data_IF_686532646860
#
_entry.id   IF_686532646860
#
_cell.length_a   1.000
_cell.length_b   1.000
_cell.length_c   1.000
_cell.angle_alpha   90.00
_cell.angle_beta   90.00
_cell.angle_gamma   90.00
#
_symmetry.space_group_name_H-M   'P 1'
#
loop_
_entity.id
_entity.type
_entity.pdbx_description
1 polymer ?
#
# COMPACT_ATOMS: atom_id res chain seq x y z
N UNK A 1 -8.45 -20.18 26.96
CA UNK A 1 -9.20 -21.10 25.62
C UNK A 1 -9.23 -19.80 25.38
N UNK A 2 -9.54 -19.06 23.54
CA UNK A 2 -10.16 -18.24 23.23
C UNK A 2 -11.19 -18.47 22.22
N UNK A 3 -12.45 -18.02 22.12
CA UNK A 3 -13.37 -18.04 21.80
C UNK A 3 -13.71 -17.21 20.71
N UNK A 4 -14.26 -17.93 19.24
CA UNK A 4 -14.66 -16.65 18.59
C UNK A 4 -15.86 -16.71 17.83
N UNK A 5 -16.47 -15.75 17.31
CA UNK A 5 -18.01 -15.93 16.95
C UNK A 5 -17.94 -14.29 15.77
N UNK A 6 -18.57 -14.85 14.69
CA UNK A 6 -18.96 -13.71 13.72
C UNK A 6 -20.24 -13.62 14.22
N UNK A 7 -20.53 -11.52 14.42
CA UNK A 7 -22.07 -11.52 15.15
C UNK A 7 -22.21 -10.43 14.20
N UNK A 8 -23.92 -10.23 14.35
CA UNK A 8 -24.07 -8.62 14.20
C UNK A 8 -24.32 -7.89 15.29
N UNK A 9 -23.10 -6.77 15.22
CA UNK A 9 -23.73 -5.82 16.51
C UNK A 9 -24.61 -4.90 16.09
N UNK A 10 -25.90 -4.57 17.27
CA UNK A 10 -26.94 -3.45 16.85
C UNK A 10 -26.90 -2.58 18.38
N UNK A 11 -27.45 -1.72 18.29
CA UNK A 11 -28.39 -0.76 19.34
C UNK A 11 -29.29 -1.39 19.73
N UNK A 12 -29.27 -1.22 21.14
CA UNK A 12 -30.18 -1.78 21.95
C UNK A 12 -31.52 -0.54 22.52
N UNK A 13 -32.24 0.24 21.44
CA UNK A 13 -32.44 1.29 21.42
C UNK A 13 -33.82 0.71 22.43
N UNK A 14 -34.32 -0.12 22.85
CA UNK A 14 -35.68 -0.61 24.25
C UNK A 14 -35.06 -0.05 25.63
N UNK A 15 -33.62 -0.10 25.61
CA UNK A 15 -33.54 0.90 27.54
C UNK A 15 -33.59 1.75 27.30
N UNK A 16 -34.38 2.02 28.25
CA UNK A 16 -34.85 3.85 28.16
C UNK A 16 -33.89 4.27 29.34
N UNK A 17 -32.74 3.32 30.21
CA UNK A 17 -31.40 3.91 31.08
C UNK A 17 -30.54 4.44 30.61
N UNK A 18 -30.78 5.30 29.72
CA UNK A 18 -29.35 5.89 28.75
C UNK A 18 -27.92 5.79 29.49
N UNK A 19 -27.91 5.55 30.99
CA UNK A 19 -26.47 5.82 31.43
C UNK A 19 -26.17 3.57 31.72
N UNK A 20 -27.17 2.94 31.53
CA UNK A 20 -26.71 1.38 31.87
C UNK A 20 -25.78 1.16 30.93
N UNK A 21 -24.18 0.30 31.13
CA UNK A 21 -23.69 -0.40 30.21
C UNK A 21 -23.85 -1.78 29.81
N UNK A 22 -24.59 -2.03 28.78
CA UNK A 22 -24.86 -3.55 29.30
C UNK A 22 -24.67 -3.67 27.58
N UNK A 23 -24.81 -5.52 27.89
CA UNK A 23 -23.86 -5.97 26.19
C UNK A 23 -24.94 -7.27 26.52
N UNK A 24 -26.55 -7.53 25.39
CA UNK A 24 -26.93 -8.28 25.15
C UNK A 24 -26.37 -9.77 24.63
N UNK A 25 -26.16 -10.62 24.81
CA UNK A 25 -25.48 -11.81 23.85
C UNK A 25 -26.90 -13.42 24.17
N UNK A 26 -26.67 -14.06 22.97
CA UNK A 26 -27.42 -14.89 22.44
C UNK A 26 -27.59 -16.03 23.46
N UNK A 27 -28.37 -16.72 24.14
CA UNK A 27 -28.33 -18.26 25.10
C UNK A 27 -27.06 -18.65 24.45
N UNK A 28 -27.61 -19.15 22.97
CA UNK A 28 -26.44 -20.14 22.68
C UNK A 28 -24.99 -19.83 22.40
N UNK A 29 -24.72 -18.60 22.46
CA UNK A 29 -23.59 -17.93 22.81
C UNK A 29 -22.68 -17.65 23.97
N UNK A 30 -23.75 -17.51 24.97
CA UNK A 30 -23.07 -17.24 26.22
C UNK A 30 -22.98 -19.01 27.30
N UNK A 31 -23.95 -19.89 26.26
CA UNK A 31 -23.51 -21.46 27.36
C UNK A 31 -22.40 -22.10 25.95
N UNK A 32 -21.93 -21.73 24.89
CA UNK A 32 -21.04 -22.01 24.11
C UNK A 32 -19.64 -21.59 24.98
N UNK A 33 -19.51 -20.50 25.28
CA UNK A 33 -18.54 -19.97 25.80
C UNK A 33 -18.37 -20.15 27.17
N UNK A 34 -19.16 -20.56 27.76
CA UNK A 34 -20.03 -20.68 29.56
C UNK A 34 -19.54 -19.71 30.11
N UNK A 35 -19.98 -18.36 29.84
CA UNK A 35 -20.04 -16.87 30.31
C UNK A 35 -21.48 -17.40 31.35
N UNK A 36 -20.85 -16.79 32.84
CA UNK A 36 -21.80 -17.45 33.78
C UNK A 36 -21.55 -16.19 34.40
N UNK A 37 -20.65 -14.92 34.48
CA UNK A 37 -20.86 -13.85 34.89
C UNK A 37 -21.79 -12.51 34.67
N UNK A 38 -22.27 -12.16 35.60
CA UNK A 38 -23.04 -10.68 35.30
C UNK A 38 -22.47 -9.82 34.80
N UNK A 39 -21.29 -9.17 35.45
CA UNK A 39 -20.01 -8.66 34.48
C UNK A 39 -19.10 -9.20 34.21
N UNK A 40 -18.70 -8.24 32.93
CA UNK A 40 -17.16 -8.67 32.14
C UNK A 40 -16.32 -7.40 31.81
N UNK A 41 -15.49 -7.54 31.39
CA UNK A 41 -14.25 -6.40 31.31
C UNK A 41 -15.24 -6.79 28.97
N UNK A 42 -15.20 -5.94 28.79
CA UNK A 42 -15.86 -5.87 27.38
C UNK A 42 -14.55 -4.50 26.44
N UNK A 43 -14.06 -5.14 25.07
CA UNK A 43 -12.66 -4.34 24.86
C UNK A 43 -13.48 -4.12 23.70
N UNK A 44 -12.83 -2.91 22.89
CA UNK A 44 -13.00 -2.49 21.80
C UNK A 44 -11.57 -1.38 21.52
N UNK A 45 -11.32 -1.79 20.27
CA UNK A 45 -9.79 -1.33 20.02
C UNK A 45 -8.92 -0.93 21.18
N UNK A 46 -8.90 0.04 21.95
CA UNK A 46 -7.73 0.79 22.94
C UNK A 46 -8.74 1.01 24.13
N UNK A 47 -10.26 1.13 24.01
CA UNK A 47 -11.39 1.12 24.63
C UNK A 47 -11.71 -0.03 25.78
N UNK A 48 -11.76 -0.01 27.07
CA UNK A 48 -12.50 -1.52 28.08
C UNK A 48 -12.96 -0.98 28.77
N UNK A 49 -14.37 -1.41 29.11
CA UNK A 49 -15.31 -1.05 30.18
C UNK A 49 -16.21 -2.27 30.48
N UNK A 50 -16.39 -2.06 31.80
CA UNK A 50 -17.30 -3.52 32.71
C UNK A 50 -18.21 -3.14 32.28
N UNK A 51 -19.11 -3.90 31.44
CA UNK A 51 -19.95 -4.39 31.14
C UNK A 51 -21.40 -5.09 31.72
N UNK A 52 -22.19 -4.88 32.06
CA UNK A 52 -23.20 -6.23 32.28
C UNK A 52 -23.80 -6.97 31.42
N UNK A 53 -23.97 -8.13 31.65
CA UNK A 53 -24.07 -9.39 30.42
C UNK A 53 -25.26 -9.86 30.60
N UNK A 54 -26.12 -9.43 30.07
CA UNK A 54 -27.78 -9.92 30.09
C UNK A 54 -27.78 -11.19 28.87
N UNK A 55 -28.48 -12.23 29.11
CA UNK A 55 -28.43 -13.22 28.09
C UNK A 55 -30.07 -13.01 27.99
N UNK A 56 -30.05 -13.59 26.31
CA UNK A 56 -31.62 -13.28 25.76
C UNK A 56 -31.72 -14.41 25.15
N UNK A 57 -33.15 -15.49 25.63
CA UNK A 57 -33.57 -16.70 24.83
C UNK A 57 -33.73 -16.37 23.54
N UNK A 58 -33.53 -16.89 22.32
CA UNK A 58 -33.69 -17.43 21.17
C UNK A 58 -33.47 -18.72 20.39
N UNK A 59 -33.73 -19.23 19.28
CA UNK A 59 -33.38 -20.66 18.17
C UNK A 59 -32.18 -20.15 17.79
N UNK A 60 -31.84 -19.13 17.21
CA UNK A 60 -30.62 -19.23 16.44
C UNK A 60 -30.07 -17.77 15.63
N UNK A 61 -29.78 -17.13 16.51
CA UNK A 61 -29.32 -15.51 16.52
C UNK A 61 -27.77 -15.26 17.06
N UNK A 62 -26.92 -14.73 16.25
CA UNK A 62 -25.71 -14.40 15.94
C UNK A 62 -26.09 -12.87 16.36
N UNK A 63 -27.27 -12.10 17.08
CA UNK A 63 -26.95 -10.88 17.22
C UNK A 63 -26.48 -10.50 18.45
N UNK A 64 -25.58 -9.35 18.47
CA UNK A 64 -25.12 -9.12 19.92
C UNK A 64 -25.58 -7.61 20.27
N UNK A 65 -26.82 -7.15 21.23
CA UNK A 65 -26.99 -5.83 21.35
C UNK A 65 -25.87 -4.91 22.85
N UNK A 66 -25.92 -3.81 22.11
CA UNK A 66 -25.33 -2.81 22.98
C UNK A 66 -26.38 -1.50 23.38
N UNK A 67 -26.27 -1.60 24.85
CA UNK A 67 -26.59 -0.28 25.38
C UNK A 67 -26.12 0.78 24.40
N UNK A 68 -26.58 2.42 24.15
CA UNK A 68 -26.52 3.21 23.93
C UNK A 68 -25.62 3.90 24.44
N UNK A 69 -25.57 3.61 25.34
CA UNK A 69 -23.66 4.55 26.14
C UNK A 69 -23.02 3.73 26.19
N UNK A 70 -23.15 2.05 26.24
CA UNK A 70 -22.03 1.00 26.19
C UNK A 70 -21.19 1.32 24.26
N UNK A 71 -22.34 2.13 23.29
CA UNK A 71 -21.29 2.16 22.05
C UNK A 71 -20.94 3.26 22.45
N UNK A 72 -21.49 4.48 22.86
CA UNK A 72 -20.71 5.79 23.18
C UNK A 72 -19.21 6.15 23.88
N UNK A 73 -19.63 5.18 24.85
CA UNK A 73 -18.22 4.68 25.84
C UNK A 73 -17.22 4.29 24.92
N UNK A 74 -17.61 2.79 23.86
CA UNK A 74 -16.64 2.67 23.00
C UNK A 74 -16.47 3.29 21.85
N UNK A 75 -17.02 4.29 21.71
CA UNK A 75 -16.99 5.36 20.50
C UNK A 75 -17.30 4.30 19.43
N UNK A 76 -18.12 3.39 19.80
CA UNK A 76 -18.69 2.94 18.52
C UNK A 76 -20.14 3.69 17.96
N UNK A 77 -20.31 3.23 16.34
CA UNK A 77 -21.61 3.94 15.53
C UNK A 77 -22.71 3.43 16.15
N UNK A 78 -23.43 4.11 16.27
CA UNK A 78 -25.03 3.56 16.87
C UNK A 78 -25.59 3.29 15.73
N UNK A 79 -25.17 1.99 15.03
CA UNK A 79 -25.54 1.47 13.95
C UNK A 79 -25.30 -0.04 13.68
N UNK A 80 -26.12 -1.11 13.10
CA UNK A 80 -26.03 -2.20 12.92
C UNK A 80 -24.44 -2.30 12.20
N UNK A 81 -23.94 -3.42 12.57
CA UNK A 81 -22.27 -3.43 12.12
C UNK A 81 -21.88 -4.96 12.17
N UNK A 82 -21.72 -5.76 11.19
CA UNK A 82 -21.03 -6.95 11.22
C UNK A 82 -19.61 -6.91 11.69
N UNK A 83 -19.14 -7.91 12.76
CA UNK A 83 -18.04 -7.71 13.57
C UNK A 83 -17.99 -8.60 14.33
N UNK A 84 -16.80 -8.88 14.63
CA UNK A 84 -16.23 -10.17 15.00
C UNK A 84 -15.84 -10.35 16.73
N UNK A 85 -16.56 -10.85 17.33
CA UNK A 85 -16.99 -11.21 19.00
C UNK A 85 -15.66 -12.19 19.32
N UNK A 86 -14.83 -11.97 20.32
CA UNK A 86 -13.90 -12.71 20.97
C UNK A 86 -14.23 -12.64 22.67
N UNK A 87 -13.51 -14.06 23.29
CA UNK A 87 -14.14 -14.05 24.56
C UNK A 87 -12.94 -15.11 25.30
N UNK A 88 -12.48 -14.53 25.94
CA UNK A 88 -11.02 -14.80 26.22
C UNK A 88 -10.84 -15.56 27.87
N UNK A 89 -11.64 -16.52 28.05
CA UNK A 89 -11.96 -16.84 29.90
C UNK A 89 -10.73 -16.91 30.95
N UNK A 90 -9.18 -16.77 30.26
CA UNK A 90 -8.43 -16.39 31.36
C UNK A 90 -8.29 -15.18 32.07
N UNK A 91 -8.97 -13.81 30.91
CA UNK A 91 -8.63 -12.61 31.18
C UNK A 91 -10.69 -12.12 31.57
N UNK A 92 -11.26 -13.27 31.51
CA UNK A 92 -12.98 -12.66 31.95
C UNK A 92 -13.22 -11.38 30.91
N UNK A 93 -12.71 -11.56 29.66
CA UNK A 93 -12.54 -10.36 29.05
C UNK A 93 -13.03 -10.74 27.21
N UNK A 94 -14.91 -10.27 26.66
CA UNK A 94 -14.81 -10.14 25.50
C UNK A 94 -14.29 -8.82 24.46
N UNK A 95 -14.14 -9.19 24.00
CA UNK A 95 -13.34 -7.86 22.55
C UNK A 95 -13.88 -8.11 21.15
N UNK A 96 -14.22 -7.15 20.49
CA UNK A 96 -14.94 -6.56 19.62
C UNK A 96 -13.76 -6.11 18.55
N UNK A 97 -13.30 -6.79 17.45
CA UNK A 97 -12.43 -6.75 16.54
C UNK A 97 -12.27 -7.92 15.63
N UNK A 98 -11.32 -7.42 14.75
CA UNK A 98 -10.12 -6.94 14.08
C UNK A 98 -11.17 -5.30 13.93
N UNK A 99 -10.58 -4.07 13.97
CA UNK A 99 -10.76 -2.69 13.78
C UNK A 99 -9.35 -2.48 12.68
N UNK A 100 -9.55 -2.47 11.15
CA UNK A 100 -9.23 -1.93 10.29
C UNK A 100 -9.48 -0.34 9.84
N UNK A 101 -8.35 0.25 10.13
CA UNK A 101 -8.13 1.65 9.64
C UNK A 101 -7.18 1.88 8.21
N UNK A 102 -7.88 2.50 7.17
CA UNK A 102 -7.22 3.12 5.89
C UNK A 102 -6.79 4.84 6.58
N UNK A 103 -5.52 4.51 6.58
CA UNK A 103 -5.16 6.13 6.54
C UNK A 103 -4.83 6.86 5.14
N UNK A 104 -5.33 7.90 5.20
CA UNK A 104 -4.44 8.83 3.76
C UNK A 104 -5.53 10.11 3.40
N UNK A 105 -4.72 10.96 2.74
CA UNK A 105 -5.08 12.40 2.44
C UNK A 105 -5.58 12.55 0.85
N UNK A 106 -5.95 11.91 0.58
CA UNK A 106 -7.42 11.30 -0.23
C UNK A 106 -8.22 12.21 -0.05
N UNK A 107 -9.17 13.67 -0.65
CA UNK A 107 -10.41 14.40 -1.04
C UNK A 107 -11.22 13.83 -2.06
N UNK A 108 -12.25 14.05 -1.94
CA UNK A 108 -13.10 14.20 -3.25
C UNK A 108 -14.80 14.33 -2.61
N UNK A 109 -15.48 15.00 -3.40
CA UNK A 109 -17.04 15.03 -3.59
C UNK A 109 -17.45 14.09 -2.87
N UNK A 110 -19.08 14.30 -2.39
CA UNK A 110 -20.13 13.67 -1.52
C UNK A 110 -19.97 12.36 -2.21
N UNK A 111 -19.93 12.30 -3.87
CA UNK A 111 -20.45 11.07 -4.34
C UNK A 111 -18.88 10.13 -4.86
N UNK A 112 -17.44 11.03 -4.41
CA UNK A 112 -16.83 10.53 -4.22
C UNK A 112 -15.74 10.78 -3.45
N UNK A 113 -15.79 10.60 -1.66
CA UNK A 113 -15.57 10.76 -0.81
C UNK A 113 -14.05 10.83 -0.91
N UNK A 114 -13.42 10.12 -1.04
CA UNK A 114 -11.50 9.72 -1.48
C UNK A 114 -11.36 9.63 -2.67
N UNK A 115 -11.64 10.65 -3.93
CA UNK A 115 -11.83 10.35 -5.38
C UNK A 115 -11.25 9.40 -5.92
N UNK A 116 -10.19 9.51 -6.66
CA UNK A 116 -10.05 8.47 -7.00
C UNK A 116 -9.72 6.86 -6.67
N UNK A 117 -9.37 7.19 -5.01
CA UNK A 117 -9.15 6.09 -3.92
C UNK A 117 -10.53 5.34 -3.66
N UNK A 118 -11.89 6.38 -4.14
CA UNK A 118 -13.44 5.93 -3.64
C UNK A 118 -13.54 4.56 -3.51
N UNK A 119 -13.61 3.71 -4.70
CA UNK A 119 -13.55 2.49 -5.72
C UNK A 119 -13.14 1.44 -4.57
N UNK A 120 -11.48 1.79 -4.46
CA UNK A 120 -10.61 0.78 -3.58
C UNK A 120 -11.15 0.41 -2.23
N UNK A 121 -11.66 1.33 -1.50
CA UNK A 121 -11.69 2.36 -0.34
C UNK A 121 -13.51 1.04 -0.04
N UNK A 122 -14.39 1.59 -0.74
CA UNK A 122 -15.54 0.95 -1.14
C UNK A 122 -15.10 -1.28 -1.12
N UNK A 123 -14.18 -1.20 -1.93
CA UNK A 123 -13.72 -2.49 -2.15
C UNK A 123 -13.51 -2.98 -1.40
N UNK A 124 -12.48 -2.54 -0.07
CA UNK A 124 -12.08 -2.87 1.46
C UNK A 124 -13.14 -2.89 1.79
N UNK A 125 -14.04 -2.22 1.88
CA UNK A 125 -15.06 -1.94 3.27
C UNK A 125 -16.44 -3.28 2.93
N UNK A 126 -16.98 -3.48 1.80
CA UNK A 126 -17.76 -4.55 1.49
C UNK A 126 -16.84 -5.73 1.56
N UNK A 127 -15.13 -5.83 1.09
CA UNK A 127 -15.07 -7.47 1.66
C UNK A 127 -14.49 -8.00 3.25
N UNK A 128 -14.34 -6.35 3.92
CA UNK A 128 -14.64 -6.15 5.29
C UNK A 128 -15.79 -6.86 6.36
N UNK A 129 -16.69 -6.19 5.78
CA UNK A 129 -18.18 -6.67 6.08
C UNK A 129 -18.42 -7.99 6.06
N UNK A 130 -18.40 -8.89 4.83
CA UNK A 130 -18.37 -9.96 4.20
C UNK A 130 -16.95 -10.87 5.60
N UNK A 131 -16.42 -10.67 6.08
CA UNK A 131 -15.62 -10.96 6.60
C UNK A 131 -15.31 -10.71 8.32
N UNK A 132 -16.92 -9.65 8.78
CA UNK A 132 -17.35 -9.14 9.67
C UNK A 132 -15.96 -8.78 10.47
N UNK A 133 -14.98 -7.58 9.72
CA UNK A 133 -14.09 -6.82 10.46
C UNK A 133 -14.98 -5.07 10.25
N UNK A 134 -14.62 -4.23 11.21
CA UNK A 134 -14.56 -2.97 11.27
C UNK A 134 -14.16 -2.35 10.60
N UNK A 135 -14.18 -1.61 9.71
CA UNK A 135 -13.41 -1.43 8.64
C UNK A 135 -13.89 0.24 8.59
N UNK A 136 -12.85 1.09 8.21
CA UNK A 136 -12.97 2.68 8.55
C UNK A 136 -12.03 3.43 7.21
N UNK A 137 -11.99 4.30 7.08
CA UNK A 137 -11.09 5.10 6.46
C UNK A 137 -11.11 6.45 7.31
N UNK A 138 -9.50 7.06 6.96
CA UNK A 138 -9.68 7.84 8.13
C UNK A 138 -8.59 9.25 7.37
N UNK A 139 -9.31 10.34 7.35
CA UNK A 139 -8.90 11.52 6.10
C UNK A 139 -8.04 12.29 6.79
N UNK A 140 -6.97 11.92 7.90
CA UNK A 140 -6.19 12.76 8.35
C UNK A 140 -6.44 14.10 9.43
N UNK A 141 -8.05 13.83 9.64
CA UNK A 141 -8.81 14.98 10.43
C UNK A 141 -8.02 14.68 11.92
N UNK A 142 -8.02 15.55 12.60
CA UNK A 142 -7.97 15.31 14.34
C UNK A 142 -8.09 13.63 14.56
N UNK A 143 -6.18 13.60 15.21
CA UNK A 143 -6.73 12.43 15.97
C UNK A 143 -6.78 12.30 17.47
N UNK A 144 -7.45 12.30 18.59
CA UNK A 144 -7.69 12.03 19.81
C UNK A 144 -7.28 11.23 20.50
N UNK A 145 -7.18 10.97 22.12
CA UNK A 145 -6.44 9.66 22.69
C UNK A 145 -7.67 9.08 23.04
N UNK A 146 -8.96 8.89 22.58
CA UNK A 146 -9.67 8.34 22.72
C UNK A 146 -10.85 7.25 21.34
N UNK A 147 -10.90 8.39 20.68
CA UNK A 147 -11.69 8.46 19.07
C UNK A 147 -11.20 8.91 17.94
N UNK A 148 -11.34 8.31 16.86
CA UNK A 148 -10.54 8.98 15.64
C UNK A 148 -12.18 9.25 14.67
N UNK A 149 -12.65 10.16 14.06
CA UNK A 149 -13.04 10.57 13.53
C UNK A 149 -12.61 10.13 11.91
N UNK A 150 -13.73 9.48 11.41
CA UNK A 150 -13.66 8.40 10.44
C UNK A 150 -14.72 8.45 9.60
N UNK A 151 -15.24 7.51 8.29
CA UNK A 151 -16.12 7.48 7.27
C UNK A 151 -16.04 5.74 7.30
N UNK A 152 -17.20 5.47 7.86
CA UNK A 152 -17.66 4.25 7.62
C UNK A 152 -18.63 3.66 5.95
N UNK A 153 -18.42 2.63 5.84
CA UNK A 153 -19.35 1.95 5.14
C UNK A 153 -20.21 1.38 5.52
N UNK A 154 -21.80 1.82 5.57
CA UNK A 154 -22.91 1.23 6.09
C UNK A 154 -24.04 1.73 4.93
N UNK A 155 -24.61 0.62 4.92
CA UNK A 155 -26.16 0.63 4.18
C UNK A 155 -25.58 1.23 2.52
N UNK A 156 -24.62 0.58 1.92
CA UNK A 156 -23.84 1.17 0.70
C UNK A 156 -23.84 2.36 0.88
N UNK A 157 -23.66 3.16 1.73
CA UNK A 157 -22.93 4.92 1.82
C UNK A 157 -22.20 4.72 2.45
N UNK A 158 -21.14 5.99 2.59
CA UNK A 158 -20.39 6.29 3.40
C UNK A 158 -20.71 7.28 4.22
N UNK A 159 -20.67 6.72 5.53
CA UNK A 159 -20.76 7.86 7.00
C UNK A 159 -19.90 8.29 7.60
N UNK A 160 -20.01 9.47 7.99
CA UNK A 160 -18.88 10.42 9.35
C UNK A 160 -19.32 9.95 10.50
N UNK A 161 -18.26 9.68 11.36
CA UNK A 161 -18.60 8.82 12.65
C UNK A 161 -17.34 8.78 13.03
N UNK A 162 -17.70 8.96 15.03
CA UNK A 162 -16.92 8.75 15.98
C UNK A 162 -16.63 7.29 15.91
N UNK A 163 -15.29 6.59 15.63
CA UNK A 163 -15.18 5.71 15.95
C UNK A 163 -13.87 4.99 17.13
N UNK A 164 -13.99 3.76 17.47
CA UNK A 164 -12.75 3.08 18.08
C UNK A 164 -11.25 3.39 17.48
N UNK A 165 -10.49 3.76 18.35
CA UNK A 165 -9.35 3.22 17.81
C UNK A 165 -8.72 1.77 16.97
N UNK A 166 -7.88 1.81 15.89
CA UNK A 166 -8.03 0.85 15.01
C UNK A 166 -6.82 -0.28 15.73
N UNK A 167 -7.22 -1.47 15.56
CA UNK A 167 -6.17 -2.66 15.91
C UNK A 167 -4.51 -2.72 15.36
N UNK A 168 -4.92 -1.52 13.88
CA UNK A 168 -4.15 -2.04 12.37
C UNK A 168 -4.52 -0.96 11.83
N UNK A 169 -3.28 0.11 11.19
CA UNK A 169 -3.37 1.39 10.60
C UNK A 169 -2.72 0.62 8.60
N UNK A 170 -3.31 0.63 7.84
CA UNK A 170 -3.12 0.69 6.62
C UNK A 170 -2.62 2.03 6.59
N UNK A 171 -1.37 2.06 6.34
CA UNK A 171 -0.84 3.77 5.75
C UNK A 171 -0.63 3.91 4.42
N UNK A 172 -2.19 4.85 3.72
CA UNK A 172 -2.09 5.37 2.86
C UNK A 172 -2.05 6.87 2.03
N UNK A 173 -1.03 7.46 3.10
CA UNK A 173 -0.75 8.55 3.02
C UNK A 173 0.46 8.73 1.50
N UNK A 174 -0.40 9.35 0.19
CA UNK A 174 -0.27 9.22 -0.80
C UNK A 174 0.90 10.58 -1.55
N UNK A 175 1.53 11.89 -0.44
CA UNK A 175 2.20 12.19 -0.55
C UNK A 175 3.25 12.42 -0.13
N UNK A 176 4.70 12.05 -1.01
CA UNK A 176 5.93 11.94 0.10
C UNK A 176 6.26 13.34 0.99
N UNK A 177 6.05 14.56 0.57
CA UNK A 177 5.87 15.78 1.02
C UNK A 177 5.23 16.26 2.43
N UNK A 178 3.83 15.50 2.07
CA UNK A 178 2.97 15.47 3.45
C UNK A 178 3.12 13.97 4.40
N UNK A 179 3.91 13.44 3.91
CA UNK A 179 4.25 12.37 4.81
C UNK A 179 5.16 12.37 5.76
N UNK A 180 6.51 13.58 4.96
CA UNK A 180 7.41 14.15 6.22
C UNK A 180 7.51 15.28 6.78
N UNK A 181 6.05 15.92 6.52
CA UNK A 181 5.48 16.84 7.40
C UNK A 181 5.55 16.84 8.83
N UNK A 182 5.81 17.57 9.61
CA UNK A 182 5.44 17.62 11.22
C UNK A 182 4.37 17.25 11.77
N UNK A 183 3.26 17.37 10.81
CA UNK A 183 2.01 17.02 11.28
C UNK A 183 1.71 15.45 11.48
N UNK A 184 2.48 14.48 9.86
CA UNK A 184 2.25 13.56 10.30
C UNK A 184 3.33 12.81 10.75
N UNK A 185 4.19 13.65 11.36
CA UNK A 185 5.64 12.87 12.12
C UNK A 185 4.84 12.89 13.60
N UNK A 186 3.94 13.88 14.11
CA UNK A 186 3.15 14.11 15.42
C UNK A 186 2.24 12.85 14.97
N UNK A 187 1.55 12.50 14.37
CA UNK A 187 0.23 11.82 14.11
C UNK A 187 1.02 10.10 14.02
N UNK A 188 2.30 9.33 13.58
CA UNK A 188 2.87 8.50 13.86
C UNK A 188 3.18 8.35 15.53
N UNK A 189 3.74 9.58 15.46
CA UNK A 189 4.28 9.26 17.23
C UNK A 189 2.76 8.57 18.14
N UNK A 190 1.81 9.22 18.09
CA UNK A 190 0.43 9.01 18.59
C UNK A 190 -0.12 7.97 18.47
N UNK A 191 0.54 7.25 16.63
CA UNK A 191 0.13 5.38 16.80
C UNK A 191 1.28 4.82 17.57
N UNK A 192 2.59 4.98 17.55
CA UNK A 192 3.52 4.45 18.62
C UNK A 192 3.10 4.43 19.70
N UNK A 193 2.73 5.57 20.35
CA UNK A 193 2.65 5.76 21.84
C UNK A 193 1.36 4.73 22.12
N UNK A 194 0.47 4.83 21.23
CA UNK A 194 -0.94 3.80 20.87
C UNK A 194 -1.08 2.48 20.89
N UNK A 195 0.24 1.94 20.67
CA UNK A 195 0.91 0.74 20.57
C UNK A 195 0.43 0.12 18.93
N UNK A 196 -0.55 0.69 18.12
CA UNK A 196 -1.11 0.73 17.18
C UNK A 196 0.02 0.55 15.98
N UNK A 197 -0.25 -1.00 15.05
CA UNK A 197 1.15 -0.89 14.16
C UNK A 197 0.20 -0.52 13.33
N UNK A 198 1.34 -0.30 12.09
CA UNK A 198 1.30 0.86 11.12
C UNK A 198 1.68 0.28 9.55
N UNK A 199 1.13 0.01 8.85
CA UNK A 199 2.24 -0.94 7.48
C UNK A 199 1.90 0.01 6.21
N UNK A 200 3.08 -0.06 5.62
CA UNK A 200 3.67 0.97 4.73
C UNK A 200 3.96 1.90 5.53
N UNK A 201 4.68 2.02 6.30
CA UNK A 201 5.43 3.37 7.35
C UNK A 201 5.80 4.47 6.35
N UNK A 202 6.37 4.43 5.66
CA UNK A 202 7.20 5.57 5.03
C UNK A 202 7.74 5.59 3.18
N UNK A 203 7.38 6.11 2.18
CA UNK A 203 8.27 6.22 1.18
C UNK A 203 9.81 5.78 1.52
N UNK A 204 10.39 4.92 0.80
CA UNK A 204 11.34 4.99 0.31
C UNK A 204 11.71 5.67 -0.91
N UNK A 205 13.43 6.56 -0.91
CA UNK A 205 13.41 7.08 -2.17
C UNK A 205 14.86 5.83 -3.02
N UNK A 206 15.06 6.21 -4.06
CA UNK A 206 16.08 5.37 -4.89
C UNK A 206 16.89 5.25 -4.46
N UNK A 207 17.66 6.35 -4.02
CA UNK A 207 18.87 6.13 -3.77
C UNK A 207 19.15 4.84 -2.15
N UNK A 208 17.98 5.27 -1.37
CA UNK A 208 18.30 4.46 -0.27
C UNK A 208 17.75 2.92 -1.03
N UNK A 209 16.62 2.26 -1.56
CA UNK A 209 16.29 1.58 -1.92
C UNK A 209 17.70 0.77 -3.06
N UNK A 210 18.61 1.68 -3.27
CA UNK A 210 20.13 1.04 -4.20
C UNK A 210 20.58 0.67 -3.21
N UNK A 211 20.77 1.53 -2.18
CA UNK A 211 21.43 1.00 -1.16
C UNK A 211 21.75 -0.38 -0.61
N UNK A 212 20.18 -0.43 -0.11
CA UNK A 212 19.62 -1.18 0.65
C UNK A 212 20.03 -3.02 -0.05
N UNK A 213 19.78 -2.39 -1.34
CA UNK A 213 19.72 -4.11 -2.26
C UNK A 213 21.23 -4.06 -2.57
N UNK A 214 22.42 -3.28 -2.72
CA UNK A 214 23.50 -3.47 -3.45
C UNK A 214 24.67 -4.58 -2.24
N UNK A 215 24.25 -4.69 -1.08
CA UNK A 215 24.89 -5.73 -0.11
C UNK A 215 24.49 -6.91 -0.55
N UNK A 216 23.98 -6.97 -1.58
CA UNK A 216 23.37 -8.35 -1.66
C UNK A 216 23.07 -9.37 -2.66
N UNK A 217 23.99 -10.22 -2.43
CA UNK A 217 25.03 -11.05 -3.96
C UNK A 217 23.78 -11.59 -4.63
N UNK A 218 22.37 -11.99 -4.14
CA UNK A 218 21.41 -12.29 -4.26
C UNK A 218 20.66 -11.39 -5.16
N UNK A 219 21.01 -10.55 -5.27
CA UNK A 219 19.80 -9.31 -5.79
C UNK A 219 21.03 -8.16 -6.82
N UNK A 220 22.20 -7.94 -6.21
CA UNK A 220 23.03 -6.92 -6.37
C UNK A 220 23.13 -7.17 -8.43
N UNK A 221 23.39 -8.59 -8.78
CA UNK A 221 23.44 -8.41 -10.08
C UNK A 221 22.51 -8.27 -11.26
N UNK A 222 21.75 -7.64 -10.56
CA UNK A 222 20.29 -7.04 -10.94
C UNK A 222 19.93 -5.72 -10.88
N UNK A 223 21.08 -4.84 -10.29
CA UNK A 223 21.00 -3.61 -9.93
C UNK A 223 21.44 -2.78 -11.35
N UNK A 224 21.47 -2.13 -11.77
CA UNK A 224 22.25 -1.20 -12.77
C UNK A 224 23.28 -0.33 -12.19
N UNK A 225 23.98 0.06 -12.73
CA UNK A 225 25.18 0.30 -11.91
C UNK A 225 24.63 2.13 -11.99
N UNK A 226 24.97 2.55 -10.43
CA UNK A 226 24.10 3.63 -9.67
C UNK A 226 25.24 4.52 -8.80
N UNK A 227 25.29 5.73 -9.21
CA UNK A 227 25.89 6.96 -8.16
C UNK A 227 24.87 8.01 -7.99
N UNK A 228 25.24 9.16 -6.99
CA UNK A 228 24.86 10.13 -6.41
C UNK A 228 25.51 11.12 -7.57
N UNK A 229 24.81 12.07 -7.82
CA UNK A 229 24.91 13.00 -8.87
C UNK A 229 25.16 13.83 -7.84
N UNK A 230 26.82 14.20 -7.81
CA UNK A 230 27.60 15.48 -7.02
C UNK A 230 27.96 16.35 -7.64
N UNK A 231 28.63 16.06 -8.82
CA UNK A 231 29.06 16.98 -9.63
C UNK A 231 28.95 16.31 -11.20
N UNK A 232 29.60 17.09 -12.11
CA UNK A 232 29.61 16.57 -13.19
C UNK A 232 30.51 15.62 -13.50
N UNK A 233 31.70 15.55 -13.32
CA UNK A 233 32.67 14.27 -12.98
C UNK A 233 31.97 13.13 -12.64
N UNK A 234 30.74 12.87 -11.86
CA UNK A 234 30.00 12.12 -12.08
C UNK A 234 29.49 11.43 -13.44
N UNK A 235 28.87 12.46 -13.93
CA UNK A 235 28.44 12.22 -14.98
C UNK A 235 29.55 11.18 -16.28
N UNK A 236 30.18 12.45 -16.37
CA UNK A 236 31.51 12.21 -17.01
C UNK A 236 32.23 10.76 -16.80
N UNK A 237 32.61 10.26 -15.57
CA UNK A 237 33.10 9.19 -15.50
C UNK A 237 32.39 7.90 -15.77
N UNK A 238 30.82 8.11 -15.68
CA UNK A 238 29.72 7.06 -15.91
C UNK A 238 29.48 7.38 -17.67
N UNK A 239 29.33 7.81 -18.39
CA UNK A 239 29.84 8.23 -19.35
C UNK A 239 30.88 7.24 -20.23
N UNK A 240 32.03 7.16 -19.46
CA UNK A 240 33.34 6.72 -20.30
C UNK A 240 33.00 5.53 -19.81
N UNK A 241 31.93 4.77 -19.11
CA UNK A 241 31.68 3.39 -18.48
C UNK A 241 30.59 2.81 -19.77
N UNK A 242 29.55 3.42 -19.66
CA UNK A 242 27.87 3.57 -20.44
C UNK A 242 28.12 4.24 -21.41
N UNK A 243 27.46 4.33 -22.76
CA UNK A 243 27.14 4.65 -23.75
C UNK A 243 25.52 5.64 -23.71
N UNK A 244 24.66 5.04 -22.46
CA UNK A 244 23.74 6.21 -22.44
C UNK A 244 22.96 5.75 -20.82
N UNK A 245 22.97 6.69 -20.48
CA UNK A 245 22.88 7.44 -18.72
C UNK A 245 21.70 7.99 -18.59
N UNK A 246 21.02 7.66 -17.58
CA UNK A 246 19.45 8.22 -17.01
C UNK A 246 19.80 8.96 -15.44
N UNK A 247 19.74 10.24 -15.75
CA UNK A 247 19.35 10.90 -14.60
C UNK A 247 18.07 11.20 -13.95
N UNK A 248 17.89 10.34 -12.36
CA UNK A 248 16.64 10.31 -12.08
C UNK A 248 16.58 11.16 -10.79
N UNK A 249 15.54 12.11 -10.12
CA UNK A 249 15.46 12.75 -9.41
C UNK A 249 15.28 11.46 -8.17
N UNK A 250 15.68 11.10 -6.56
CA UNK A 250 15.60 10.59 -5.60
C UNK A 250 14.23 10.48 -5.38
N UNK A 251 13.45 11.21 -5.19
CA UNK A 251 12.09 11.52 -4.53
C UNK A 251 11.04 11.30 -5.58
N UNK A 252 11.75 11.39 -6.95
CA UNK A 252 10.52 11.54 -7.91
C UNK A 252 9.53 10.17 -8.61
N UNK A 253 8.43 10.40 -9.01
CA UNK A 253 7.43 9.36 -9.61
C UNK A 253 6.83 9.41 -10.98
N UNK A 254 6.07 8.68 -11.32
CA UNK A 254 5.92 8.46 -12.73
C UNK A 254 6.71 8.83 -13.64
N UNK A 255 7.40 8.53 -13.37
CA UNK A 255 8.88 8.97 -14.68
C UNK A 255 8.96 10.62 -14.89
N UNK A 256 8.76 11.20 -14.39
CA UNK A 256 8.47 12.43 -14.40
C UNK A 256 10.34 13.31 -13.77
N UNK A 257 10.57 14.14 -14.60
CA UNK A 257 11.78 15.03 -14.49
C UNK A 257 12.98 14.01 -14.80
N UNK A 258 13.23 12.97 -15.61
CA UNK A 258 14.23 11.99 -15.75
C UNK A 258 15.06 13.02 -17.27
N UNK A 259 16.22 12.77 -17.09
CA UNK A 259 16.97 12.96 -18.14
C UNK A 259 17.33 12.04 -18.77
N UNK A 260 17.69 11.80 -20.42
CA UNK A 260 18.28 10.64 -20.54
C UNK A 260 19.37 11.50 -21.60
N UNK A 261 21.19 10.58 -21.36
CA UNK A 261 21.67 11.35 -21.65
C UNK A 261 22.38 9.99 -22.62
N UNK A 262 23.06 9.91 -24.11
CA UNK A 262 23.21 8.97 -24.67
C UNK A 262 24.33 9.31 -25.44
N UNK A 263 24.91 9.02 -26.31
CA UNK A 263 26.49 9.15 -27.60
C UNK A 263 26.24 8.53 -28.40
N UNK A 264 25.39 8.70 -29.84
CA UNK A 264 25.62 8.40 -30.87
C UNK A 264 25.49 9.63 -31.72
N UNK A 265 26.40 8.66 -33.20
CA UNK A 265 26.60 9.76 -33.96
C UNK A 265 27.69 10.81 -33.56
N UNK A 266 28.56 10.43 -33.02
CA UNK A 266 29.70 11.29 -32.47
C UNK A 266 29.22 12.13 -31.63
N UNK A 267 27.84 12.82 -31.35
CA UNK A 267 27.15 13.58 -30.13
C UNK A 267 26.59 13.44 -29.36
N UNK A 268 26.63 14.05 -28.38
CA UNK A 268 25.92 14.08 -27.16
C UNK A 268 24.45 14.21 -26.98
N UNK A 269 23.50 13.59 -26.80
CA UNK A 269 22.16 13.70 -26.94
C UNK A 269 21.47 13.82 -25.51
N UNK A 270 20.74 14.88 -25.20
CA UNK A 270 20.23 15.12 -23.71
C UNK A 270 18.59 14.88 -24.34
N UNK A 271 17.70 14.06 -23.65
CA UNK A 271 16.73 14.02 -24.02
C UNK A 271 15.83 14.17 -22.75
N UNK A 272 14.44 15.12 -22.27
CA UNK A 272 13.75 14.91 -21.47
C UNK A 272 12.22 15.31 -21.55
N UNK A 273 11.36 15.17 -20.52
CA UNK A 273 10.12 15.51 -20.63
C UNK A 273 10.11 17.35 -20.25
N UNK A 274 9.29 17.93 -20.31
CA UNK A 274 8.96 19.44 -20.51
C UNK A 274 7.37 19.73 -20.85
N UNK A 275 6.98 21.07 -19.90
CA UNK A 275 5.66 21.50 -20.59
C UNK A 275 5.43 21.77 -21.75
N UNK A 276 6.64 22.06 -22.51
CA UNK A 276 6.44 21.95 -23.91
C UNK A 276 6.45 20.41 -24.64
N UNK A 277 5.69 19.39 -24.02
CA UNK A 277 6.32 18.00 -24.43
C UNK A 277 7.79 17.25 -24.33
N UNK A 278 8.11 16.50 -25.04
CA UNK A 278 9.94 15.79 -25.16
C UNK A 278 10.58 16.79 -25.92
N UNK A 279 11.64 17.04 -25.37
CA UNK A 279 12.88 17.57 -26.03
C UNK A 279 13.56 16.76 -25.63
N UNK A 280 14.80 17.39 -26.92
CA UNK A 280 16.06 16.86 -27.32
C UNK A 280 17.11 17.94 -27.47
N UNK A 281 18.39 17.87 -26.68
CA UNK A 281 19.21 18.83 -27.41
C UNK A 281 20.21 18.06 -27.11
N UNK A 282 21.26 18.67 -28.38
CA UNK A 282 22.28 17.70 -29.21
C UNK A 282 23.62 19.22 -29.06
N UNK A 283 24.54 17.85 -28.66
CA UNK A 283 26.00 18.43 -28.31
C UNK A 283 27.01 17.71 -29.03
N UNK A 284 28.32 18.72 -29.40
CA UNK A 284 29.16 17.91 -29.65
C UNK A 284 30.60 17.35 -28.29
N UNK A 285 29.98 18.04 -27.30
CA UNK A 285 30.61 18.05 -25.66
C UNK A 285 29.80 17.52 -24.75
N UNK A 286 30.05 17.00 -23.81
CA UNK A 286 29.26 16.12 -22.52
C UNK A 286 28.74 17.40 -21.81
N UNK A 287 29.97 18.13 -21.70
CA UNK A 287 29.87 19.43 -21.04
C UNK A 287 28.66 20.50 -21.87
N UNK A 288 28.58 20.34 -22.96
CA UNK A 288 27.71 21.38 -23.83
C UNK A 288 26.19 20.78 -22.76
N UNK A 289 25.83 19.47 -22.47
CA UNK A 289 24.22 19.68 -21.66
C UNK A 289 24.20 19.86 -20.28
N UNK A 290 25.11 19.67 -19.61
CA UNK A 290 25.31 20.20 -18.43
C UNK A 290 24.51 21.78 -18.33
N UNK A 291 24.53 22.67 -18.26
CA UNK A 291 23.89 23.76 -17.86
C UNK A 291 22.55 23.84 -18.58
N UNK A 292 21.91 22.88 -18.91
CA UNK A 292 20.75 22.87 -19.39
C UNK A 292 20.05 21.34 -18.06
N UNK A 293 21.04 20.24 -18.18
CA UNK A 293 20.71 19.85 -16.71
C UNK A 293 20.32 20.47 -14.91
N UNK A 294 21.72 21.25 -15.10
CA UNK A 294 21.70 22.36 -13.74
C UNK A 294 20.50 22.96 -13.27
N UNK A 295 20.15 23.99 -14.56
CA UNK A 295 18.94 25.05 -14.59
C UNK A 295 17.66 23.95 -14.21
N UNK A 296 17.62 22.85 -15.07
CA UNK A 296 16.23 21.98 -14.78
C UNK A 296 16.11 21.41 -13.36
N UNK A 297 17.63 21.05 -13.03
CA UNK A 297 17.33 20.05 -11.59
C UNK A 297 17.36 21.01 -10.16
N UNK A 298 17.98 21.75 -10.76
CA UNK A 298 18.26 23.28 -9.53
C UNK A 298 18.74 22.06 -8.45
N UNK A 299 17.97 22.39 -7.25
CA UNK A 299 18.52 21.79 -5.95
C UNK A 299 18.21 20.43 -5.68
N UNK A 300 17.71 19.83 -6.55
CA UNK A 300 16.96 18.88 -6.40
C UNK A 300 17.62 17.39 -6.25
N UNK A 301 18.05 16.90 -5.61
CA UNK A 301 19.18 15.68 -5.48
C UNK A 301 18.71 14.68 -6.54
N UNK A 302 20.05 14.51 -7.58
CA UNK A 302 19.65 12.88 -8.51
C UNK A 302 20.55 12.16 -8.27
N UNK A 303 19.96 10.90 -8.62
CA UNK A 303 21.54 9.88 -9.02
C UNK A 303 21.39 9.62 -10.50
N UNK A 304 22.65 9.41 -11.16
CA UNK A 304 23.22 9.09 -12.31
C UNK A 304 23.31 7.54 -12.53
N UNK A 305 22.49 6.95 -13.27
CA UNK A 305 21.90 5.31 -13.36
C UNK A 305 22.60 4.78 -14.94
N UNK A 306 23.15 3.57 -15.22
CA UNK A 306 23.35 2.70 -16.65
C UNK A 306 21.98 2.79 -16.88
N UNK A 307 21.86 3.06 -18.66
CA UNK A 307 21.28 2.81 -19.20
C UNK A 307 21.52 1.68 -19.84
N UNK A 308 19.96 0.72 -19.75
CA UNK A 308 20.31 -0.81 -20.16
C UNK A 308 19.56 -0.90 -21.23
N UNK A 309 19.44 -1.96 -22.16
CA UNK A 309 19.03 -1.90 -23.53
C UNK A 309 18.46 -2.74 -23.05
N UNK A 310 16.77 -2.33 -22.50
CA UNK A 310 15.60 -2.89 -22.32
C UNK A 310 15.23 -3.52 -23.64
N UNK A 311 14.02 -4.63 -23.51
CA UNK A 311 13.11 -5.54 -24.26
C UNK A 311 12.22 -4.87 -24.57
N UNK A 312 12.11 -4.34 -25.88
CA UNK A 312 10.63 -3.18 -26.80
C UNK A 312 10.08 -4.91 -27.18
N UNK A 313 8.73 -4.08 -27.53
CA UNK A 313 7.87 -4.87 -28.18
C UNK A 313 7.19 -3.20 -29.54
N UNK A 314 7.57 -3.67 -30.52
CA UNK A 314 7.20 -3.15 -32.13
C UNK A 314 8.12 -1.43 -31.36
N UNK A 315 9.19 -1.41 -30.77
CA UNK A 315 10.36 -0.18 -30.27
C UNK A 315 9.55 0.54 -29.22
N UNK A 316 8.70 -0.01 -28.41
CA UNK A 316 8.37 0.11 -27.38
C UNK A 316 8.45 -0.70 -26.07
N UNK A 317 9.47 0.04 -25.31
CA UNK A 317 9.65 -0.29 -24.05
C UNK A 317 9.01 -1.31 -22.88
N UNK A 318 9.11 -2.31 -22.68
CA UNK A 318 8.02 -3.18 -21.80
C UNK A 318 8.89 -3.22 -20.21
N UNK A 319 7.82 -2.75 -19.37
CA UNK A 319 8.29 -3.27 -17.94
C UNK A 319 7.10 -4.17 -17.28
N UNK A 320 7.65 -4.74 -16.22
CA UNK A 320 6.96 -5.56 -15.43
C UNK A 320 6.59 -5.18 -14.43
N UNK A 321 5.54 -4.64 -13.93
CA UNK A 321 4.92 -4.99 -12.45
C UNK A 321 4.66 -6.16 -11.88
N UNK A 322 5.31 -6.11 -10.55
CA UNK A 322 5.20 -7.28 -9.99
C UNK A 322 4.61 -6.33 -8.29
N UNK A 323 3.66 -6.81 -7.87
CA UNK A 323 3.03 -6.89 -6.63
C UNK A 323 2.96 -7.22 -5.70
N UNK A 324 3.59 -7.81 -4.71
CA UNK A 324 4.47 -8.06 -3.65
C UNK A 324 3.49 -8.08 -2.39
N UNK A 325 2.79 -9.07 -1.46
CA UNK A 325 1.96 -8.80 -0.29
C UNK A 325 2.92 -9.52 0.61
N UNK A 326 2.54 -9.46 1.87
CA UNK A 326 2.83 -10.24 3.00
C UNK A 326 1.45 -11.53 3.43
N UNK A 327 2.11 -12.61 3.37
CA UNK A 327 0.86 -13.79 3.74
C UNK A 327 0.65 -13.46 5.34
N UNK A 328 -0.41 -14.73 5.43
CA UNK A 328 -0.05 -15.06 6.98
C UNK A 328 0.42 -15.37 7.53
N UNK A 329 1.75 -15.81 7.13
CA UNK A 329 2.79 -16.71 7.81
C UNK A 329 4.19 -15.28 7.71
N UNK A 330 3.84 -13.83 7.27
CA UNK A 330 4.98 -12.82 7.17
C UNK A 330 5.68 -13.10 5.84
N UNK A 331 5.29 -13.73 5.22
CA UNK A 331 6.44 -14.53 4.14
C UNK A 331 5.52 -13.81 2.77
N UNK A 332 6.84 -12.98 2.04
CA UNK A 332 6.39 -11.85 1.04
C UNK A 332 6.10 -12.95 -0.10
N UNK A 333 5.04 -12.53 -0.93
CA UNK A 333 4.51 -13.51 -2.33
C UNK A 333 3.77 -12.37 -3.33
N UNK A 334 4.14 -13.13 -4.01
CA UNK A 334 3.11 -12.55 -6.13
C UNK A 334 1.68 -12.38 -5.54
N UNK A 335 1.01 -11.62 -5.56
CA UNK A 335 -0.68 -11.55 -6.04
C UNK A 335 -0.66 -10.72 -7.33
N UNK A 336 0.24 -9.82 -7.71
CA UNK A 336 -0.48 -10.29 -9.29
C UNK A 336 1.23 -9.73 -9.81
N UNK A 337 1.28 -9.73 -11.59
CA UNK A 337 2.21 -9.55 -12.45
C UNK A 337 1.87 -9.17 -13.80
N UNK A 338 1.96 -8.43 -13.90
CA UNK A 338 1.49 -7.82 -15.30
C UNK A 338 2.31 -6.74 -16.10
N UNK A 339 2.72 -6.80 -17.38
CA UNK A 339 3.76 -5.98 -18.74
C UNK A 339 2.91 -4.94 -18.88
N UNK A 340 3.92 -3.96 -19.03
CA UNK A 340 3.64 -2.58 -19.34
C UNK A 340 3.96 -2.27 -20.33
N UNK A 341 3.63 -1.92 -21.40
CA UNK A 341 3.72 -1.18 -22.90
C UNK A 341 4.04 0.23 -23.05
N UNK A 342 5.23 0.97 -22.97
CA UNK A 342 5.29 1.86 -23.34
C UNK A 342 3.85 2.54 -24.88
N UNK A 343 3.81 3.26 -25.28
CA UNK A 343 2.61 3.96 -25.82
C UNK A 343 3.52 4.48 -27.15
N UNK A 344 4.57 4.88 -27.25
CA UNK A 344 5.55 5.62 -28.03
C UNK A 344 6.83 5.19 -28.04
N UNK A 345 7.37 5.01 -29.00
CA UNK A 345 8.83 4.78 -29.10
C UNK A 345 9.96 6.16 -28.82
N UNK A 346 9.51 7.08 -28.53
CA UNK A 346 9.40 8.89 -28.18
C UNK A 346 9.77 8.47 -26.72
N UNK A 347 8.83 7.51 -25.76
CA UNK A 347 8.63 7.38 -24.69
C UNK A 347 9.98 6.70 -23.76
N UNK A 348 11.03 6.91 -23.37
CA UNK A 348 11.92 6.33 -22.73
C UNK A 348 11.63 5.67 -21.40
N UNK A 349 10.25 5.28 -21.00
CA UNK A 349 9.46 5.36 -19.89
C UNK A 349 8.38 5.00 -19.27
N UNK A 350 8.25 3.32 -19.43
CA UNK A 350 6.86 2.55 -19.78
C UNK A 350 5.81 2.63 -18.79
N UNK A 351 5.20 3.58 -17.76
CA UNK A 351 4.58 4.15 -16.75
C UNK A 351 3.27 4.21 -17.46
N UNK A 352 2.31 3.87 -16.55
CA UNK A 352 0.80 3.91 -16.68
C UNK A 352 0.37 5.03 -16.72
N UNK A 353 0.78 6.09 -15.74
CA UNK A 353 0.64 7.25 -16.05
C UNK A 353 0.87 8.11 -17.03
N UNK A 354 1.75 7.60 -18.11
CA UNK A 354 1.69 7.72 -19.36
C UNK A 354 1.14 7.67 -20.31
N UNK A 355 0.58 6.31 -20.44
CA UNK A 355 -0.78 5.93 -20.98
C UNK A 355 -0.29 4.71 -21.35
N UNK A 356 1.11 3.88 -21.06
CA UNK A 356 1.41 2.69 -20.82
C UNK A 356 0.04 1.49 -21.13
N UNK A 357 0.32 0.52 -21.92
CA UNK A 357 -0.29 -0.62 -22.14
C UNK A 357 -0.63 -1.65 -21.57
N UNK A 358 -1.34 -2.32 -20.21
CA UNK A 358 -1.59 -3.17 -19.60
C UNK A 358 -1.68 -4.49 -20.18
N UNK A 359 -0.97 -4.99 -20.11
CA UNK A 359 -0.93 -6.46 -20.79
C UNK A 359 -0.40 -8.38 -19.76
N UNK A 360 -0.84 -8.67 -19.63
CA UNK A 360 -0.63 -10.40 -19.33
C UNK A 360 0.79 -10.38 -19.26
N UNK A 361 1.73 -10.68 -18.06
CA UNK A 361 3.11 -10.89 -17.59
C UNK A 361 3.48 -11.33 -19.23
N UNK A 362 3.02 -12.24 -19.77
CA UNK A 362 3.53 -13.77 -20.57
C UNK A 362 3.63 -12.66 -22.29
N UNK A 363 2.45 -11.70 -22.53
CA UNK A 363 2.77 -10.92 -23.70
C UNK A 363 3.63 -10.27 -23.52
N UNK A 364 4.27 -9.91 -22.57
CA UNK A 364 5.37 -8.80 -22.42
C UNK A 364 6.67 -9.64 -22.76
N UNK A 365 6.69 -11.13 -23.15
CA UNK A 365 7.82 -11.61 -23.20
C UNK A 365 7.81 -12.26 -24.66
N UNK A 366 7.08 -12.18 -25.88
CA UNK A 366 6.59 -12.73 -26.63
C UNK A 366 7.38 -12.40 -27.60
N UNK A 367 8.61 -11.87 -27.86
CA UNK A 367 9.64 -11.55 -28.62
C UNK A 367 10.89 -12.63 -28.60
N UNK A 368 10.42 -13.23 -27.06
CA UNK A 368 11.83 -14.28 -26.64
C UNK A 368 11.39 -15.65 -27.62
N UNK A 369 11.92 -16.24 -27.44
CA UNK A 369 12.12 -18.02 -27.42
C UNK A 369 11.08 -18.31 -26.15
N UNK A 370 10.95 -19.78 -26.23
CA UNK A 370 10.36 -20.24 -25.46
C UNK A 370 11.01 -20.36 -24.16
N UNK A 371 12.52 -20.81 -24.29
CA UNK A 371 13.66 -21.40 -22.94
C UNK A 371 13.53 -19.93 -22.45
N UNK A 372 13.57 -18.80 -22.73
CA UNK A 372 13.70 -17.35 -22.05
C UNK A 372 12.99 -16.84 -21.21
N UNK A 373 11.17 -17.49 -22.40
CA UNK A 373 10.00 -17.07 -21.71
C UNK A 373 10.16 -18.00 -20.39
N UNK A 374 10.65 -19.36 -20.18
CA UNK A 374 10.32 -20.04 -19.53
C UNK A 374 11.40 -19.42 -18.06
N UNK A 375 12.55 -19.11 -18.21
CA UNK A 375 13.14 -18.65 -17.26
C UNK A 375 12.66 -17.46 -17.06
N UNK A 376 12.04 -16.85 -17.61
CA UNK A 376 11.81 -15.28 -17.12
C UNK A 376 10.87 -15.16 -16.37
N UNK A 377 9.26 -16.29 -16.34
CA UNK A 377 8.16 -16.16 -15.55
C UNK A 377 8.87 -16.81 -14.11
N UNK A 378 10.09 -17.88 -13.94
CA UNK A 378 10.33 -18.02 -12.83
C UNK A 378 10.90 -17.21 -11.96
N UNK A 379 12.35 -16.35 -12.81
CA UNK A 379 12.54 -15.34 -12.25
C UNK A 379 12.50 -14.24 -11.97
N UNK A 380 11.73 -13.51 -12.66
CA UNK A 380 10.86 -12.48 -11.92
C UNK A 380 10.56 -12.46 -10.99
N UNK A 381 9.47 -13.17 -10.60
CA UNK A 381 8.53 -13.29 -9.51
C UNK A 381 9.32 -13.76 -8.41
N UNK A 382 10.23 -14.69 -8.54
CA UNK A 382 11.55 -14.50 -7.36
C UNK A 382 12.40 -13.74 -7.16
N UNK A 383 12.78 -13.34 -8.03
CA UNK A 383 13.71 -11.75 -7.36
C UNK A 383 12.68 -10.71 -6.80
N UNK A 384 11.58 -10.23 -7.68
CA UNK A 384 10.91 -9.62 -6.30
C UNK A 384 10.48 -9.86 -5.82
N UNK A 385 9.85 -11.04 -4.94
CA UNK A 385 9.84 -11.67 -3.50
C UNK A 385 11.03 -11.05 -2.81
N UNK A 386 12.82 -11.67 -3.40
CA UNK A 386 13.56 -11.71 -2.56
C UNK A 386 13.92 -9.63 -2.56
N UNK A 387 13.97 -9.42 -3.23
CA UNK A 387 13.54 -8.05 -3.19
C UNK A 387 12.76 -7.21 -2.00
N UNK A 388 11.68 -8.04 -1.90
CA UNK A 388 10.71 -7.02 -0.86
C UNK A 388 11.01 -7.73 0.66
N UNK A 389 11.73 -9.26 0.63
CA UNK A 389 12.54 -9.92 1.57
C UNK A 389 13.13 -8.72 2.45
N UNK A 390 14.15 -8.48 1.45
CA UNK A 390 15.88 -7.65 1.29
C UNK A 390 14.84 -6.42 2.07
N UNK A 391 14.14 -5.68 1.27
CA UNK A 391 13.83 -4.00 1.57
C UNK A 391 13.20 -4.11 3.21
N UNK A 392 12.22 -4.84 3.26
CA UNK A 392 11.29 -4.91 4.41
C UNK A 392 12.40 -5.71 6.02
N UNK A 393 13.59 -6.10 5.82
CA UNK A 393 14.44 -6.24 6.78
C UNK A 393 15.50 -5.01 6.96
N UNK A 394 15.88 -5.03 5.65
CA UNK A 394 16.96 -3.44 5.71
C UNK A 394 16.11 -2.47 6.18
N UNK A 395 14.96 -1.88 6.27
CA UNK A 395 14.23 -1.23 6.38
C UNK A 395 13.70 -0.38 7.68
N UNK A 396 13.70 0.59 8.48
CA UNK A 396 13.05 1.42 9.60
C UNK A 396 11.52 0.94 9.28
N UNK A 397 10.37 0.24 9.87
CA UNK A 397 9.00 0.45 9.56
C UNK A 397 8.72 -0.70 9.48
N UNK A 398 6.94 -1.40 9.03
CA UNK A 398 6.39 -2.00 8.48
C UNK A 398 6.09 -1.91 7.54
N UNK A 399 6.73 -3.01 6.41
CA UNK A 399 5.62 -2.90 5.13
C UNK A 399 4.85 -4.33 5.12
N UNK A 400 3.58 -4.33 4.57
CA UNK A 400 3.04 -5.16 3.95
C UNK A 400 2.50 -5.45 2.42
N UNK A 401 3.02 -4.23 1.25
CA UNK A 401 2.52 -4.89 0.50
C UNK A 401 3.57 -4.01 -0.49
N UNK A 402 4.58 -4.17 -1.40
CA UNK A 402 5.67 -3.17 -2.23
C UNK A 402 5.32 -3.61 -4.04
N UNK A 403 5.36 -2.74 -4.69
CA UNK A 403 5.53 -2.79 -5.83
C UNK A 403 6.90 -2.65 -6.52
N UNK A 404 7.33 -3.60 -7.32
CA UNK A 404 8.68 -3.93 -7.58
C UNK A 404 7.77 -3.93 -9.41
N UNK A 405 9.32 -2.69 -9.90
CA UNK A 405 9.27 -2.72 -11.41
C UNK A 405 10.32 -3.27 -12.18
N UNK A 406 10.18 -4.09 -12.30
CA UNK A 406 11.61 -5.00 -13.39
C UNK A 406 11.31 -5.05 -14.39
N UNK A 407 12.36 -4.79 -15.66
CA UNK A 407 12.51 -4.75 -17.01
C UNK A 407 13.48 -6.58 -16.98
N UNK A 408 13.80 -6.31 -18.49
CA UNK A 408 14.34 -8.00 -18.79
C UNK A 408 15.10 -6.44 -20.26
N UNK A 409 16.18 -7.10 -20.46
CA UNK A 409 17.07 -6.65 -21.39
C UNK A 409 16.77 -7.62 -22.88
N UNK A 410 17.50 -7.38 -23.68
CA UNK A 410 17.36 -8.10 -25.07
C UNK A 410 17.69 -9.72 -24.59
N UNK A 411 18.75 -10.06 -24.10
CA UNK A 411 18.92 -11.42 -23.55
C UNK A 411 18.21 -11.72 -22.37
N UNK A 412 17.33 -11.34 -21.61
CA UNK A 412 16.40 -12.10 -21.17
C UNK A 412 16.80 -11.92 -19.45
N UNK A 413 17.90 -11.27 -19.15
CA UNK A 413 18.45 -10.57 -18.05
C UNK A 413 17.53 -9.25 -17.36
N UNK A 414 17.10 -10.00 -16.29
CA UNK A 414 16.24 -9.08 -15.54
C UNK A 414 16.97 -7.92 -14.90
N UNK A 415 16.34 -6.58 -14.99
CA UNK A 415 16.90 -6.01 -14.55
C UNK A 415 15.72 -4.85 -13.64
N UNK A 416 16.43 -4.07 -12.24
CA UNK A 416 15.39 -3.65 -11.22
C UNK A 416 15.24 -2.24 -11.69
N UNK A 417 14.38 -1.56 -12.10
CA UNK A 417 13.87 -0.57 -11.95
C UNK A 417 13.26 0.61 -10.93
N UNK A 418 12.47 -0.44 -10.23
CA UNK A 418 12.04 1.09 -9.03
C UNK A 418 10.96 0.08 -7.89
N UNK A 419 11.15 0.49 -6.86
CA UNK A 419 10.78 -0.28 -5.74
C UNK A 419 9.61 0.69 -4.92
N UNK A 420 8.33 0.67 -5.04
CA UNK A 420 7.52 1.30 -4.63
C UNK A 420 6.57 0.95 -3.09
N UNK A 421 6.79 1.32 -2.34
CA UNK A 421 6.10 1.28 -0.92
C UNK A 421 4.60 1.06 -0.84
N UNK A 422 4.26 2.17 -1.43
CA UNK A 422 3.11 2.45 -2.04
C UNK A 422 2.00 2.73 -3.19
N UNK A 423 1.97 1.48 -3.63
CA UNK A 423 1.72 1.06 -5.42
C UNK A 423 0.07 1.84 -5.39
N UNK A 424 0.42 2.17 -6.68
CA UNK A 424 -0.99 2.72 -7.54
C UNK A 424 -2.24 1.86 -7.35
N UNK A 425 -3.91 2.22 -6.42
CA UNK A 425 -4.93 1.05 -6.14
C UNK A 425 -6.43 1.84 -7.35
N UNK A 426 -5.51 3.08 -8.28
CA UNK A 426 -6.76 3.56 -8.75
C UNK A 426 -6.90 2.79 -10.50
N UNK A 427 -8.08 2.35 -10.83
CA UNK A 427 -8.54 1.28 -11.52
C UNK A 427 -8.32 1.88 -12.95
N UNK A 428 -7.21 1.25 -13.42
CA UNK A 428 -7.19 1.05 -15.10
C UNK A 428 -7.51 -0.84 -15.04
N UNK A 429 -8.87 -0.97 -15.84
CA UNK A 429 -9.07 -1.95 -16.43
C UNK A 429 -9.35 -3.24 -15.16
N UNK A 430 -9.66 -3.22 -13.92
CA UNK A 430 -10.26 -4.59 -13.25
C UNK A 430 -11.85 -4.67 -13.55
N UNK A 431 -12.64 -5.55 -14.16
CA UNK A 431 -13.48 -6.47 -13.94
C UNK A 431 -14.79 -5.76 -12.63
N UNK A 432 -15.90 -5.22 -12.54
CA UNK A 432 -16.62 -5.10 -11.22
C UNK A 432 -16.73 -6.29 -10.27
N UNK A 433 -17.25 -7.04 -10.87
CA UNK A 433 -17.91 -8.28 -10.10
C UNK A 433 -17.06 -9.34 -9.48
N UNK A 434 -15.50 -9.24 -9.09
CA UNK A 434 -15.36 -9.47 -7.68
C UNK A 434 -14.12 -8.48 -7.25
N UNK A 435 -13.51 -8.62 -5.57
CA UNK A 435 -12.93 -8.46 -5.11
C UNK A 435 -11.14 -8.96 -5.84
N UNK A 436 -10.53 -7.67 -5.95
CA UNK A 436 -8.82 -8.15 -6.72
C UNK A 436 -8.44 -8.86 -5.58
N UNK A 437 -7.28 -9.87 -6.48
CA UNK A 437 -6.16 -10.83 -5.42
C UNK A 437 -5.90 -9.97 -4.26
N UNK A 438 -5.27 -8.91 -4.36
CA UNK A 438 -4.93 -7.91 -3.58
C UNK A 438 -5.25 -7.28 -2.48
N UNK A 439 -6.45 -7.15 -2.85
CA UNK A 439 -7.61 -6.49 -1.30
C UNK A 439 -7.70 -8.17 -0.82
N UNK A 440 -7.87 -9.21 -1.21
CA UNK A 440 -8.00 -10.07 -0.27
C UNK A 440 -7.17 -10.74 0.76
N UNK A 441 -5.80 -10.95 0.02
CA UNK A 441 -4.71 -10.56 0.04
C UNK A 441 -4.45 -9.92 1.48
N UNK A 442 -4.05 -8.99 1.29
CA UNK A 442 -3.85 -7.61 2.24
C UNK A 442 -4.86 -7.67 3.34
N UNK A 443 -6.41 -8.15 3.17
CA UNK A 443 -7.61 -8.18 4.52
C UNK A 443 -6.85 -9.55 4.85
N UNK A 444 -6.58 -10.71 5.03
CA UNK A 444 -6.01 -11.78 5.23
C UNK A 444 -4.48 -11.43 5.97
N UNK A 445 -4.09 -10.88 5.76
CA UNK A 445 -2.66 -10.34 6.72
C UNK A 445 -3.09 -9.58 7.69
N UNK A 446 -4.04 -8.37 7.14
CA UNK A 446 -4.46 -7.59 8.41
C UNK A 446 -4.51 -8.48 9.66
N UNK A 447 -5.86 -9.47 8.94
CA UNK A 447 -6.62 -9.83 9.81
C UNK A 447 -5.92 -11.28 10.77
N UNK A 448 -4.80 -11.61 10.08
CA UNK A 448 -4.13 -12.47 10.93
C UNK A 448 -3.04 -12.23 11.69
N UNK A 449 -2.62 -10.84 11.50
CA UNK A 449 -1.76 -10.24 12.26
C UNK A 449 -2.95 -9.62 13.83
N UNK A 450 -3.93 -9.68 13.48
CA UNK A 450 -4.40 -8.57 14.77
C UNK A 450 -5.14 -10.15 15.28
N UNK A 451 -5.54 -10.88 15.24
CA UNK A 451 -6.24 -12.35 15.71
C UNK A 451 -4.94 -12.71 16.83
#
# INVERSE_FOLDING_TARGET
MKHTEKIILQPNNEIKNNTLLSLSIPETIAVKWQINKPSLLFQCGALEEVVEVQVYRTSSSHTVYCSPALLTSLSLPNQTIPITLTFCNKLNMISLGPILCLATNAKGDESQPFGAYTAFCREIAEYCEEHHILFYVYTLKPWNEHRVQGTIWNQRSWINSDLPKPSLIYNRIHSRKLEKSSQIEKLKAIWREQNIPYFNESFLNKWEVHQKLLPHDEVAPYLPETILLESFDNIQSMMSSYPTLYLKPLNGSQGKHIFRISYRDHHFQLDYSSFQGNQTITSKTLSGLYPTIRGRSKLVPYLVQQGIPLLEIDGCPVDFRILCLKDSGERWKVVSAVARIAQSKDQFVSNIARGALLKKFEDGLIQFDEAIQKQTKRIVPELACEISQIIDRESDGMFGELGIDLSVDQDGHPWIIEVNTKPSKTSDGINTNCYRPSVKALIRFFNWYTS
#
